data_IF_265679006742
#
_entry.id   IF_265679006742
#
_cell.length_a   1.000
_cell.length_b   1.000
_cell.length_c   1.000
_cell.angle_alpha   90.00
_cell.angle_beta   90.00
_cell.angle_gamma   90.00
#
_symmetry.space_group_name_H-M   'P 1'
#
loop_
_entity.id
_entity.type
_entity.pdbx_description
1 polymer ?
#
# COMPACT_ATOMS: atom_id res chain seq x y z
N UNK A 1 -2.83 -10.90 54.65
CA UNK A 1 -3.53 -10.33 53.45
C UNK A 1 -3.04 -10.56 52.04
N UNK A 2 -2.88 -11.25 51.12
CA UNK A 2 -2.45 -11.38 49.82
C UNK A 2 -2.84 -10.01 48.45
N UNK A 3 -1.94 -9.57 48.21
CA UNK A 3 -2.88 -8.25 47.52
C UNK A 3 -3.65 -9.23 46.28
N UNK A 4 -4.40 -8.99 45.67
CA UNK A 4 -5.03 -9.14 44.47
C UNK A 4 -4.44 -9.30 43.16
N UNK A 5 -4.97 -10.72 42.73
CA UNK A 5 -3.74 -11.30 41.24
C UNK A 5 -4.54 -10.42 40.26
N UNK A 6 -3.98 -9.59 39.45
CA UNK A 6 -4.21 -8.66 38.30
C UNK A 6 -4.13 -9.59 37.51
N UNK A 7 -5.52 -10.12 36.52
CA UNK A 7 -6.17 -10.95 35.38
C UNK A 7 -4.68 -10.27 34.40
N UNK A 8 -3.65 -11.26 34.20
CA UNK A 8 -2.71 -11.51 32.57
C UNK A 8 -3.27 -11.30 31.53
N UNK A 9 -3.45 -10.34 31.28
CA UNK A 9 -4.58 -10.06 29.60
C UNK A 9 -3.02 -10.49 28.21
N UNK A 10 -2.68 -11.86 28.19
CA UNK A 10 -2.04 -12.09 27.58
C UNK A 10 -3.00 -12.58 25.92
N UNK A 11 -4.12 -11.91 26.02
CA UNK A 11 -4.21 -12.45 24.50
C UNK A 11 -3.51 -11.70 23.51
N UNK A 12 -3.20 -12.36 22.44
CA UNK A 12 -2.15 -11.51 21.22
C UNK A 12 -3.15 -10.43 20.54
N UNK A 13 -2.72 -9.21 20.59
CA UNK A 13 -3.25 -8.43 20.38
C UNK A 13 -3.60 -8.07 19.02
N UNK A 14 -2.77 -8.59 17.77
CA UNK A 14 -3.44 -8.85 16.29
C UNK A 14 -4.94 -9.42 15.94
N UNK A 15 -5.42 -9.78 17.24
CA UNK A 15 -7.19 -10.38 16.65
C UNK A 15 -8.07 -8.93 17.33
N UNK A 16 -7.49 -7.77 18.18
CA UNK A 16 -8.54 -7.23 18.85
C UNK A 16 -8.54 -6.20 17.50
N UNK A 17 -8.52 -5.84 16.01
CA UNK A 17 -8.84 -5.49 15.29
C UNK A 17 -8.89 -5.68 14.18
N UNK A 18 -8.87 -7.11 14.25
CA UNK A 18 -9.51 -7.83 12.97
C UNK A 18 -10.56 -7.86 12.37
N UNK A 19 -11.35 -7.71 11.26
CA UNK A 19 -12.45 -7.97 10.40
C UNK A 19 -12.43 -9.17 9.50
N UNK A 20 -13.90 -9.65 9.19
CA UNK A 20 -13.80 -10.41 8.15
C UNK A 20 -13.28 -9.13 6.54
N UNK A 21 -13.07 -8.18 6.54
CA UNK A 21 -12.62 -7.52 5.49
C UNK A 21 -11.32 -7.24 5.64
N UNK A 22 -10.09 -7.33 7.19
CA UNK A 22 -9.15 -7.28 6.90
C UNK A 22 -8.51 -7.08 8.37
N UNK A 23 -7.42 -8.00 8.46
CA UNK A 23 -6.46 -7.73 9.89
C UNK A 23 -5.73 -6.96 9.70
N UNK A 24 -5.28 -5.47 10.40
CA UNK A 24 -4.15 -4.91 10.01
C UNK A 24 -2.74 -4.89 10.40
N UNK A 25 -1.78 -4.96 9.53
CA UNK A 25 -0.81 -5.50 10.02
C UNK A 25 0.26 -4.56 10.65
N UNK A 26 0.54 -4.97 11.98
CA UNK A 26 1.61 -3.64 12.23
C UNK A 26 1.15 -2.83 13.38
N UNK A 27 -0.14 -3.12 13.61
CA UNK A 27 -1.15 -2.53 14.43
C UNK A 27 -0.64 -1.62 15.61
N UNK A 28 0.17 -1.96 16.43
CA UNK A 28 0.50 -1.80 17.27
C UNK A 28 1.77 -0.48 16.95
N UNK A 29 2.60 -1.05 16.34
CA UNK A 29 3.74 -0.26 15.53
C UNK A 29 3.24 0.88 15.29
N UNK A 30 2.48 0.78 14.08
CA UNK A 30 1.30 2.29 13.86
C UNK A 30 0.96 2.92 15.16
N UNK A 31 0.54 2.88 16.21
CA UNK A 31 -0.24 2.85 17.15
C UNK A 31 1.26 3.89 18.02
N UNK A 32 2.29 2.99 18.04
CA UNK A 32 3.40 3.54 18.56
C UNK A 32 4.02 4.82 18.14
N UNK A 33 4.07 5.15 16.51
CA UNK A 33 4.63 5.76 15.60
C UNK A 33 3.31 7.14 15.48
N UNK A 34 2.42 7.07 15.72
CA UNK A 34 0.89 7.98 16.24
C UNK A 34 0.81 8.64 17.61
N UNK A 35 1.80 8.21 17.99
CA UNK A 35 1.44 8.47 19.94
C UNK A 35 1.06 10.08 19.99
N UNK A 36 0.58 10.42 20.93
CA UNK A 36 0.49 12.09 21.04
C UNK A 36 0.01 13.33 19.66
N UNK A 37 -0.50 12.35 18.72
CA UNK A 37 -0.85 12.79 17.49
C UNK A 37 -2.21 13.20 17.48
N UNK A 38 -2.76 14.67 17.20
CA UNK A 38 -4.39 14.93 17.07
C UNK A 38 -4.97 14.02 16.71
N UNK A 39 -4.41 14.71 15.19
CA UNK A 39 -5.61 14.20 13.98
C UNK A 39 -4.34 13.13 12.68
N UNK A 40 -4.83 12.33 12.36
CA UNK A 40 -4.04 11.07 10.99
C UNK A 40 -4.84 11.13 10.39
N UNK A 41 -4.11 11.48 8.83
CA UNK A 41 -4.72 10.67 7.68
C UNK A 41 -4.53 9.47 7.74
N UNK A 42 -5.39 8.39 7.27
CA UNK A 42 -5.35 6.93 6.81
C UNK A 42 -5.13 7.16 5.29
N UNK A 43 -4.45 7.38 4.50
CA UNK A 43 -4.29 6.91 3.05
C UNK A 43 -4.85 6.15 2.53
N UNK A 44 -5.03 4.89 3.33
CA UNK A 44 -5.47 3.87 2.35
C UNK A 44 -5.85 2.81 3.75
N UNK A 45 -6.99 3.26 3.57
CA UNK A 45 -8.29 3.10 4.59
C UNK A 45 -8.90 1.64 5.05
N UNK A 46 -8.41 0.87 3.63
CA UNK A 46 -9.71 -0.42 3.46
C UNK A 46 -10.90 -0.35 4.23
N UNK A 47 -10.88 -1.65 5.11
CA UNK A 47 -11.68 -1.97 5.75
C UNK A 47 -11.69 -1.36 7.26
N UNK A 48 -11.14 -0.21 7.89
CA UNK A 48 -10.92 0.63 8.50
C UNK A 48 -10.12 0.13 9.64
N UNK A 49 -9.33 -0.85 9.73
CA UNK A 49 -8.39 -1.77 10.61
C UNK A 49 -7.17 -0.81 11.42
N UNK A 50 -6.62 -0.33 11.24
CA UNK A 50 -5.79 0.85 11.26
C UNK A 50 -6.45 1.75 12.09
N UNK A 51 -7.35 2.88 11.36
CA UNK A 51 -8.19 3.51 11.73
C UNK A 51 -8.79 3.09 13.20
N UNK A 52 -9.59 1.68 13.47
CA UNK A 52 -9.74 1.53 14.47
C UNK A 52 -8.82 1.70 15.55
N UNK A 53 -7.54 1.19 15.33
CA UNK A 53 -6.63 1.32 16.51
C UNK A 53 -5.94 2.30 16.78
N UNK A 54 -5.98 3.12 15.71
CA UNK A 54 -5.64 4.96 16.03
C UNK A 54 -6.81 5.54 17.04
N UNK A 55 -8.35 5.15 16.31
CA UNK A 55 -9.08 6.04 17.25
C UNK A 55 -9.61 5.32 18.64
N UNK A 56 -9.28 4.24 18.86
CA UNK A 56 -8.99 3.59 20.54
C UNK A 56 -7.97 4.08 20.78
N UNK A 57 -6.71 4.21 20.60
CA UNK A 57 -5.68 5.08 21.32
C UNK A 57 -5.65 6.70 21.74
N UNK A 58 -6.78 6.92 20.75
CA UNK A 58 -7.44 8.54 21.62
C UNK A 58 -7.09 9.42 20.50
N UNK A 59 -6.76 9.20 19.58
CA UNK A 59 -6.55 9.83 17.59
C UNK A 59 -7.65 10.62 16.80
N UNK A 60 -7.75 11.35 16.61
CA UNK A 60 -8.93 11.33 15.48
C UNK A 60 -8.43 10.90 14.21
N UNK A 61 -9.48 10.31 13.47
CA UNK A 61 -8.76 9.90 12.27
C UNK A 61 -9.84 10.57 11.03
N UNK A 62 -8.69 10.91 9.90
CA UNK A 62 -9.53 11.09 8.62
C UNK A 62 -8.75 9.55 7.57
N UNK A 63 -10.10 8.70 7.23
CA UNK A 63 -9.68 7.83 6.49
C UNK A 63 -10.25 8.17 5.28
N UNK A 64 -9.33 7.43 3.87
CA UNK A 64 -9.37 7.91 2.51
C UNK A 64 -8.96 6.83 1.57
N UNK A 65 -9.92 6.60 1.32
CA UNK A 65 -9.74 5.12 -0.12
C UNK A 65 -10.02 5.39 -1.31
N UNK A 66 -9.35 4.67 -2.48
CA UNK A 66 -10.22 4.71 -4.01
C UNK A 66 -11.04 3.71 -3.98
N UNK A 67 -11.10 3.11 -3.29
CA UNK A 67 -11.90 1.96 -3.36
C UNK A 67 -13.75 2.50 -2.47
N UNK A 68 -14.64 2.24 -3.15
CA UNK A 68 -16.16 3.15 -2.69
C UNK A 68 -16.29 1.79 -1.85
N UNK A 69 -16.00 0.79 -1.92
CA UNK A 69 -16.95 -0.35 -0.66
C UNK A 69 -15.94 -0.37 0.06
N UNK A 70 -14.80 -0.50 0.19
CA UNK A 70 -13.79 -0.38 1.28
C UNK A 70 -14.03 0.95 2.33
N UNK A 71 -14.63 2.07 1.78
CA UNK A 71 -14.67 3.46 2.44
C UNK A 71 -16.64 3.30 3.45
N UNK A 72 -17.45 2.42 2.46
CA UNK A 72 -18.81 1.61 3.05
C UNK A 72 -18.60 1.20 4.25
N UNK A 73 -17.59 0.19 3.76
CA UNK A 73 -17.83 -1.11 5.08
C UNK A 73 -17.15 -0.36 6.54
N UNK A 74 -15.62 0.47 6.15
CA UNK A 74 -15.33 1.08 7.16
C UNK A 74 -16.28 1.97 7.86
N UNK A 75 -16.70 2.87 7.37
CA UNK A 75 -17.65 3.52 8.13
C UNK A 75 -19.35 2.87 8.87
N UNK A 76 -19.56 1.90 8.20
CA UNK A 76 -20.23 0.77 9.17
C UNK A 76 -19.81 0.69 10.25
N UNK A 77 -18.30 -0.39 10.13
CA UNK A 77 -17.44 -0.31 11.49
C UNK A 77 -17.15 0.55 12.18
N UNK A 78 -17.35 2.02 11.83
CA UNK A 78 -16.72 2.68 12.81
C UNK A 78 -17.70 4.03 12.73
N UNK A 79 -19.14 3.84 12.62
CA UNK A 79 -20.26 4.63 13.07
C UNK A 79 -20.23 5.59 13.79
N UNK A 80 -20.21 4.37 15.02
CA UNK A 80 -19.82 5.06 16.62
C UNK A 80 -18.79 6.18 16.58
N UNK A 81 -17.54 6.04 15.99
CA UNK A 81 -16.55 7.24 16.21
C UNK A 81 -16.83 8.17 15.22
N UNK A 82 -17.64 8.01 13.72
CA UNK A 82 -18.45 9.00 12.84
C UNK A 82 -19.09 10.12 13.53
N UNK A 83 -20.13 9.54 14.35
CA UNK A 83 -21.25 10.12 15.00
C UNK A 83 -20.79 11.15 15.88
N UNK A 84 -19.47 10.34 16.79
CA UNK A 84 -18.99 11.28 17.72
C UNK A 84 -17.78 12.67 17.30
N UNK A 85 -17.80 12.43 15.66
CA UNK A 85 -17.11 13.75 15.54
C UNK A 85 -15.37 12.82 15.37
N UNK A 86 -15.07 12.00 15.74
CA UNK A 86 -13.87 11.32 16.00
C UNK A 86 -12.92 10.97 14.43
N UNK A 87 -14.26 10.62 13.87
CA UNK A 87 -13.72 9.90 12.36
C UNK A 87 -14.44 10.21 11.17
N UNK A 88 -13.86 10.46 10.08
CA UNK A 88 -14.16 10.25 8.60
C UNK A 88 -14.26 9.74 7.39
N UNK A 89 -14.84 9.29 6.57
CA UNK A 89 -14.33 8.75 5.51
C UNK A 89 -14.78 9.20 4.42
N UNK A 90 -13.72 9.18 3.27
CA UNK A 90 -13.81 9.99 1.67
C UNK A 90 -13.37 9.11 0.88
N UNK A 91 -14.32 8.89 -0.39
CA UNK A 91 -13.72 8.27 -0.99
C UNK A 91 -12.85 9.11 -2.12
N UNK A 92 -11.87 8.98 -2.01
CA UNK A 92 -10.38 9.58 -2.68
C UNK A 92 -9.18 8.63 -2.62
N UNK A 93 -8.17 9.22 -3.38
CA UNK A 93 -6.72 8.33 -3.75
C UNK A 93 -6.04 9.33 -2.98
N UNK A 94 -4.90 8.80 -2.22
CA UNK A 94 -4.26 9.48 -1.93
C UNK A 94 -2.81 10.53 -2.88
N UNK A 95 -2.71 9.72 -3.79
CA UNK A 95 -2.10 10.71 -4.54
C UNK A 95 -2.96 12.01 -5.61
N UNK A 96 -3.90 12.17 -5.22
CA UNK A 96 -4.58 13.14 -5.85
C UNK A 96 -5.87 14.02 -4.46
N UNK A 97 -4.92 14.11 -3.28
CA UNK A 97 -5.39 15.15 -2.42
C UNK A 97 -5.91 16.17 -2.64
N UNK A 98 -5.01 17.05 -3.59
CA UNK A 98 -5.68 18.06 -3.90
C UNK A 98 -7.02 18.44 -4.39
N UNK A 99 -7.43 17.38 -4.81
CA UNK A 99 -8.69 17.47 -6.04
C UNK A 99 -10.16 16.99 -4.82
N UNK A 100 -9.36 16.98 -3.74
CA UNK A 100 -10.35 16.70 -2.35
C UNK A 100 -10.50 17.75 -1.95
N UNK A 101 -11.18 18.87 -2.11
CA UNK A 101 -12.40 20.06 -1.80
C UNK A 101 -11.83 20.39 -0.02
N UNK A 102 -12.64 19.32 0.47
CA UNK A 102 -12.80 18.91 1.92
C UNK A 102 -11.47 19.20 2.57
N UNK A 103 -10.01 18.60 1.87
CA UNK A 103 -9.03 18.42 2.32
C UNK A 103 -8.05 19.42 1.76
N UNK A 104 -8.42 20.44 0.97
CA UNK A 104 -7.35 21.50 0.09
C UNK A 104 -6.63 21.65 1.29
N UNK A 105 -7.04 22.52 2.58
CA UNK A 105 -6.49 23.31 3.21
C UNK A 105 -5.73 22.44 4.62
N UNK A 106 -6.32 21.27 4.13
CA UNK A 106 -6.14 19.89 5.86
C UNK A 106 -4.98 20.07 6.20
N UNK A 107 -4.82 20.08 7.75
CA UNK A 107 -2.80 19.62 8.46
C UNK A 107 -3.44 18.57 9.30
N UNK A 108 -2.01 17.66 9.24
CA UNK A 108 -2.15 16.82 9.92
C UNK A 108 -1.23 16.57 10.63
N UNK A 109 -0.90 15.75 12.34
CA UNK A 109 -0.61 15.53 12.82
C UNK A 109 0.40 14.32 12.58
N UNK A 110 -0.13 13.42 11.65
CA UNK A 110 0.02 12.19 11.06
C UNK A 110 -0.29 12.08 9.57
N UNK A 111 0.12 10.39 9.09
CA UNK A 111 -0.09 10.61 7.76
C UNK A 111 0.31 8.96 7.68
N UNK A 112 -0.60 8.00 7.69
CA UNK A 112 -0.24 6.78 7.64
C UNK A 112 -0.67 6.18 5.97
N UNK A 113 -0.11 5.22 5.51
CA UNK A 113 -0.20 4.24 3.90
C UNK A 113 0.32 3.37 4.36
N UNK A 114 -0.68 2.21 4.41
CA UNK A 114 -0.82 0.43 4.54
C UNK A 114 -0.80 0.45 3.06
N UNK A 115 0.38 0.35 2.45
CA UNK A 115 0.41 -0.26 0.93
C UNK A 115 -0.74 -1.35 0.07
N UNK A 116 -0.60 -1.60 -0.63
CA UNK A 116 -1.31 -2.99 -1.43
C UNK A 116 -2.78 -3.32 -1.45
N UNK A 117 -2.86 -4.74 -1.52
CA UNK A 117 -4.41 -4.49 -1.60
C UNK A 117 -4.69 -5.34 0.09
N UNK A 118 -6.20 -4.88 0.38
CA UNK A 118 -6.85 -5.43 0.94
C UNK A 118 -7.19 -7.35 0.70
N UNK A 119 -7.15 -7.63 2.10
CA UNK A 119 -8.16 -9.09 2.14
C UNK A 119 -9.27 -9.27 1.25
N UNK A 120 -10.05 -8.58 1.36
CA UNK A 120 -11.36 -8.72 0.44
C UNK A 120 -11.31 -8.64 -1.38
N UNK A 121 -10.67 -7.40 -1.48
CA UNK A 121 -9.95 -7.30 -2.52
C UNK A 121 -8.85 -9.15 -3.43
N UNK A 122 -8.29 -9.52 -2.47
CA UNK A 122 -7.78 -10.95 -3.07
C UNK A 122 -8.90 -11.82 -3.22
N UNK A 123 -9.48 -12.07 -2.12
CA UNK A 123 -10.68 -12.72 -1.93
C UNK A 123 -11.71 -13.09 -3.31
N UNK A 124 -12.31 -11.97 -3.83
CA UNK A 124 -13.30 -11.54 -5.03
C UNK A 124 -12.89 -11.94 -5.58
N UNK A 125 -13.05 -12.89 -6.42
CA UNK A 125 -12.56 -13.41 -7.57
C UNK A 125 -13.17 -12.74 -9.16
N UNK A 126 -14.18 -11.79 -8.68
CA UNK A 126 -14.68 -10.81 -10.03
C UNK A 126 -13.75 -9.29 -9.84
N UNK A 127 -12.57 -9.41 -8.78
CA UNK A 127 -11.71 -8.02 -8.79
C UNK A 127 -10.53 -8.37 -9.41
N UNK A 128 -10.15 -9.67 -8.95
CA UNK A 128 -8.89 -10.18 -10.56
C UNK A 128 -7.56 -10.05 -9.87
N UNK A 129 -7.50 -9.58 -9.05
CA UNK A 129 -6.47 -10.00 -7.78
C UNK A 129 -5.42 -11.15 -7.55
N UNK A 130 -6.27 -12.40 -7.64
CA UNK A 130 -5.92 -13.78 -8.00
C UNK A 130 -5.68 -14.08 -8.92
N UNK A 131 -4.71 -15.06 -8.88
CA UNK A 131 -4.50 -16.00 -9.92
C UNK A 131 -5.03 -17.34 -9.50
N UNK A 132 -6.37 -17.23 -9.03
CA UNK A 132 -6.85 -18.41 -8.63
C UNK A 132 -8.01 -18.62 -10.61
N UNK A 133 -8.00 -20.33 -10.58
CA UNK A 133 -8.91 -20.28 -11.92
C UNK A 133 -10.29 -19.29 -12.14
N UNK A 134 -10.20 -18.99 -13.19
CA UNK A 134 -11.38 -18.44 -13.14
C UNK A 134 -11.58 -17.03 -12.88
N UNK A 135 -10.22 -16.09 -12.19
CA UNK A 135 -10.77 -14.94 -11.60
C UNK A 135 -10.40 -13.90 -13.01
N UNK A 136 -11.19 -13.11 -12.58
CA UNK A 136 -11.32 -12.27 -14.01
C UNK A 136 -9.74 -11.08 -13.89
N UNK A 137 -9.81 -10.72 -15.15
CA UNK A 137 -8.37 -9.67 -15.20
C UNK A 137 -9.10 -8.37 -15.18
N UNK A 138 -9.42 -7.88 -14.03
CA UNK A 138 -9.78 -6.43 -14.18
C UNK A 138 -8.43 -5.75 -12.92
N UNK A 139 -8.53 -6.34 -11.89
CA UNK A 139 -7.30 -5.94 -10.84
C UNK A 139 -7.54 -4.06 -10.96
N UNK A 140 -8.67 -3.34 -11.14
CA UNK A 140 -8.58 -1.85 -10.78
C UNK A 140 -8.94 -1.79 -9.28
N UNK A 141 -8.12 -1.01 -8.55
CA UNK A 141 -8.18 -1.28 -7.08
C UNK A 141 -9.42 -0.16 -6.94
N UNK A 142 -9.87 1.14 -7.39
CA UNK A 142 -10.51 1.80 -7.93
C UNK A 142 -12.54 1.24 -7.65
N UNK A 143 -12.68 -0.16 -8.10
CA UNK A 143 -13.73 -0.60 -8.30
C UNK A 143 -14.42 -0.69 -9.27
N UNK A 144 -15.61 -1.82 -10.15
CA UNK A 144 -15.80 -1.54 -10.99
C UNK A 144 -16.98 -0.29 -11.51
N UNK A 145 -16.78 0.34 -12.54
CA UNK A 145 -17.31 1.30 -12.95
C UNK A 145 -16.83 2.53 -12.95
N UNK A 146 -15.74 2.91 -11.86
CA UNK A 146 -15.22 3.78 -11.63
C UNK A 146 -14.37 4.86 -12.83
N UNK A 147 -14.37 5.79 -13.21
CA UNK A 147 -13.72 6.78 -13.92
C UNK A 147 -11.85 6.40 -14.02
N UNK A 148 -11.90 5.12 -13.69
CA UNK A 148 -10.07 4.45 -13.16
C UNK A 148 -10.30 3.76 -14.51
N UNK A 149 -8.33 3.65 -14.48
CA UNK A 149 -7.80 3.44 -15.99
C UNK A 149 -8.33 1.82 -16.48
N UNK A 150 -7.56 1.27 -17.81
CA UNK A 150 -7.45 0.35 -18.14
C UNK A 150 -7.47 -0.97 -17.18
N UNK A 151 -8.54 -2.04 -17.44
CA UNK A 151 -8.14 -3.05 -16.59
C UNK A 151 -6.81 -4.05 -16.99
N UNK A 152 -6.66 -5.03 -15.78
CA UNK A 152 -5.43 -6.02 -16.43
C UNK A 152 -5.64 -6.54 -18.23
N UNK A 153 -7.06 -7.15 -18.03
CA UNK A 153 -7.44 -7.59 -19.74
C UNK A 153 -7.06 -6.56 -20.54
N UNK A 154 -7.58 -5.42 -20.57
CA UNK A 154 -7.35 -3.93 -21.29
C UNK A 154 -5.94 -3.66 -21.34
N UNK A 155 -5.69 -3.55 -20.26
CA UNK A 155 -3.96 -3.46 -20.73
C UNK A 155 -3.14 -4.81 -21.41
N UNK A 156 -3.33 -5.87 -21.46
CA UNK A 156 -2.75 -6.98 -21.81
C UNK A 156 -3.16 -7.23 -22.73
N UNK A 157 -4.16 -6.26 -24.05
CA UNK A 157 -5.03 -6.63 -24.69
C UNK A 157 -4.25 -5.58 -25.70
N UNK A 158 -3.97 -4.17 -25.16
CA UNK A 158 -3.73 -3.29 -25.81
C UNK A 158 -2.13 -2.62 -25.94
N UNK A 159 -1.44 -2.82 -24.80
CA UNK A 159 0.11 -2.79 -24.38
C UNK A 159 0.94 -3.01 -25.23
N UNK A 160 1.79 -2.45 -25.85
CA UNK A 160 3.03 -2.63 -27.15
C UNK A 160 3.71 -4.07 -26.25
N UNK A 161 4.74 -4.56 -27.17
CA UNK A 161 6.02 -5.43 -26.59
C UNK A 161 6.67 -5.00 -25.67
N UNK A 162 7.00 -3.80 -26.28
CA UNK A 162 7.87 -2.59 -25.36
C UNK A 162 7.03 -2.55 -23.80
N UNK A 163 6.06 -1.96 -23.76
CA UNK A 163 5.56 -1.76 -22.72
C UNK A 163 4.94 -2.88 -21.66
N UNK A 164 5.20 -3.90 -22.19
CA UNK A 164 4.71 -5.37 -21.61
C UNK A 164 6.23 -5.60 -20.91
N UNK A 165 7.33 -5.69 -21.95
CA UNK A 165 8.49 -5.63 -21.37
C UNK A 165 9.03 -5.23 -20.25
N UNK A 166 8.92 -3.74 -20.35
CA UNK A 166 9.27 -2.52 -19.29
C UNK A 166 8.23 -3.22 -18.03
N UNK A 167 6.98 -3.88 -17.69
CA UNK A 167 6.22 -4.22 -17.07
C UNK A 167 6.60 -5.48 -16.36
N UNK A 168 6.81 -6.39 -17.20
CA UNK A 168 7.61 -7.72 -16.68
C UNK A 168 8.69 -7.65 -15.98
N UNK A 169 9.60 -6.73 -16.31
CA UNK A 169 10.89 -6.71 -15.84
C UNK A 169 11.76 -5.59 -14.67
N UNK A 170 10.25 -4.34 -15.07
CA UNK A 170 10.57 -3.01 -14.00
C UNK A 170 9.84 -3.65 -12.62
N UNK A 171 8.79 -4.81 -12.71
CA UNK A 171 7.75 -4.80 -11.38
C UNK A 171 7.66 -6.21 -11.43
N UNK A 172 7.96 -6.82 -11.96
CA UNK A 172 7.90 -8.40 -11.83
C UNK A 172 9.42 -8.97 -11.75
N UNK A 173 10.42 -8.01 -11.74
CA UNK A 173 12.11 -8.91 -11.50
C UNK A 173 12.02 -9.99 -12.69
N UNK A 174 11.35 -10.32 -13.55
CA UNK A 174 11.31 -11.46 -14.63
C UNK A 174 12.22 -11.07 -15.83
N UNK A 175 13.66 -12.28 -15.75
CA UNK A 175 14.40 -11.98 -16.69
C UNK A 175 13.95 -12.36 -17.97
N UNK A 176 13.08 -12.99 -18.42
CA UNK A 176 12.49 -13.43 -19.44
C UNK A 176 11.34 -12.57 -20.09
N UNK A 177 11.08 -11.42 -19.32
CA UNK A 177 10.12 -10.23 -19.39
C UNK A 177 9.80 -10.57 -20.89
N UNK A 178 10.95 -9.93 -21.67
CA UNK A 178 10.60 -9.66 -23.19
C UNK A 178 10.09 -11.08 -23.96
N UNK A 179 10.70 -12.16 -23.54
CA UNK A 179 9.44 -13.81 -24.32
C UNK A 179 8.45 -13.89 -23.78
N UNK A 180 8.19 -13.26 -22.60
CA UNK A 180 6.28 -13.31 -22.08
C UNK A 180 5.88 -11.92 -22.76
N UNK A 181 6.12 -11.13 -22.82
CA UNK A 181 5.67 -10.07 -23.34
C UNK A 181 5.15 -10.13 -24.84
N UNK A 182 6.38 -11.27 -25.69
CA UNK A 182 5.67 -11.33 -27.16
C UNK A 182 5.20 -12.64 -27.34
N UNK A 183 5.12 -13.55 -26.20
CA UNK A 183 4.32 -14.46 -26.28
C UNK A 183 2.22 -13.99 -25.98
N UNK A 184 2.59 -13.21 -24.81
CA UNK A 184 0.95 -12.22 -24.65
C UNK A 184 0.49 -11.74 -26.33
N UNK A 185 1.51 -11.06 -26.87
CA UNK A 185 1.25 -10.28 -28.15
C UNK A 185 0.41 -11.07 -29.00
N UNK A 186 1.22 -12.45 -29.11
CA UNK A 186 0.83 -13.70 -29.51
C UNK A 186 -0.27 -13.75 -29.56
N UNK A 187 -0.61 -14.68 -28.16
CA UNK A 187 -2.06 -15.01 -27.85
C UNK A 187 -3.20 -14.17 -27.79
N UNK A 188 -3.21 -13.00 -27.91
CA UNK A 188 -3.97 -11.73 -27.62
C UNK A 188 -4.67 -11.93 -29.05
N UNK A 189 -4.08 -11.85 -30.16
CA UNK A 189 -4.13 -12.06 -31.73
C UNK A 189 -4.89 -12.92 -31.83
N UNK A 190 -4.98 -14.53 -31.15
CA UNK A 190 -6.20 -15.49 -31.73
C UNK A 190 -7.11 -15.56 -30.65
N UNK A 191 -7.28 -15.22 -29.52
CA UNK A 191 -8.21 -14.98 -27.90
C UNK A 191 -7.63 -14.24 -27.07
N UNK A 192 -8.67 -13.04 -26.63
CA UNK A 192 -8.35 -11.82 -26.02
C UNK A 192 -8.32 -12.91 -24.59
N UNK A 193 -7.46 -11.87 -23.75
CA UNK A 193 -7.12 -12.36 -22.13
C UNK A 193 -8.30 -12.09 -21.71
N UNK A 194 -9.37 -12.50 -20.63
CA UNK A 194 -10.43 -12.38 -19.91
C UNK A 194 -10.25 -12.99 -18.47
N UNK A 195 -9.76 -14.06 -18.23
CA UNK A 195 -9.23 -14.57 -17.18
C UNK A 195 -8.12 -14.55 -16.69
N UNK A 196 -7.29 -15.03 -15.37
CA UNK A 196 -6.03 -15.17 -14.78
C UNK A 196 -5.89 -16.62 -15.78
N UNK A 197 -6.31 -17.63 -15.96
CA UNK A 197 -6.32 -18.53 -16.71
C UNK A 197 -5.33 -18.29 -18.07
N UNK A 198 -5.48 -16.99 -18.70
CA UNK A 198 -5.17 -16.67 -19.74
C UNK A 198 -3.61 -15.80 -19.40
N UNK A 199 -3.42 -15.37 -19.13
CA UNK A 199 -2.44 -15.09 -18.34
C UNK A 199 -1.21 -15.84 -17.61
N UNK A 200 -1.91 -17.13 -16.75
CA UNK A 200 -1.04 -17.94 -16.04
C UNK A 200 -0.84 -19.12 -17.37
N UNK A 201 -1.62 -19.04 -18.46
CA UNK A 201 -0.89 -20.17 -19.63
C UNK A 201 0.27 -19.36 -20.00
N UNK A 202 -0.18 -18.09 -20.61
CA UNK A 202 1.12 -17.41 -20.62
C UNK A 202 2.39 -17.30 -20.12
N UNK A 203 2.54 -17.72 -19.00
CA UNK A 203 3.75 -17.78 -18.04
C UNK A 203 3.92 -19.26 -18.18
N UNK A 204 3.37 -19.87 -18.16
CA UNK A 204 3.54 -21.92 -17.99
C UNK A 204 4.58 -21.85 -19.40
N UNK A 205 3.74 -21.02 -20.44
CA UNK A 205 4.29 -21.10 -21.84
C UNK A 205 5.95 -20.90 -21.86
N UNK A 206 6.27 -19.81 -21.44
CA UNK A 206 7.48 -18.96 -21.22
C UNK A 206 8.84 -19.73 -20.17
N UNK A 207 8.10 -19.68 -19.28
CA UNK A 207 8.89 -20.13 -17.70
C UNK A 207 8.59 -21.63 -17.65
N UNK A 208 7.78 -22.17 -18.02
CA UNK A 208 7.86 -23.70 -18.12
C UNK A 208 6.83 -24.54 -16.76
N UNK A 209 6.06 -25.42 -16.61
CA UNK A 209 5.09 -25.68 -16.19
C UNK A 209 5.84 -25.76 -14.77
N UNK A 210 5.32 -26.59 -13.01
CA UNK A 210 5.84 -26.99 -12.32
C UNK A 210 6.43 -28.46 -12.49
N UNK A 211 7.65 -28.52 -11.64
CA UNK A 211 8.08 -27.52 -10.32
C UNK A 211 8.65 -25.97 -10.91
N UNK A 212 9.00 -25.58 -12.25
CA UNK A 212 9.98 -24.48 -12.33
C UNK A 212 8.88 -23.00 -12.47
N UNK A 213 7.72 -23.45 -12.30
CA UNK A 213 6.50 -22.03 -12.47
C UNK A 213 5.64 -22.57 -11.14
N UNK A 214 5.93 -21.98 -9.40
CA UNK A 214 5.31 -22.45 -8.98
C UNK A 214 4.39 -20.93 -8.59
N UNK A 215 3.39 -20.95 -7.08
CA UNK A 215 2.47 -19.98 -6.66
C UNK A 215 3.30 -18.43 -6.75
N UNK A 216 4.60 -18.47 -6.17
CA UNK A 216 5.48 -17.47 -5.85
C UNK A 216 5.67 -16.62 -7.24
N UNK A 217 5.82 -17.48 -8.61
CA UNK A 217 6.06 -16.74 -9.80
C UNK A 217 4.79 -16.17 -10.04
N UNK A 218 3.69 -16.76 -9.74
CA UNK A 218 2.56 -16.06 -10.47
C UNK A 218 2.09 -14.77 -10.03
N UNK A 219 2.20 -14.93 -8.22
CA UNK A 219 2.13 -13.90 -7.54
C UNK A 219 2.64 -12.92 -8.15
N UNK A 220 4.26 -12.32 -8.25
CA UNK A 220 5.10 -11.49 -8.37
C UNK A 220 4.73 -11.09 -9.78
N UNK A 221 4.54 -12.31 -10.89
CA UNK A 221 3.59 -11.57 -12.49
C UNK A 221 2.56 -11.00 -12.26
N UNK A 222 1.19 -11.80 -11.82
CA UNK A 222 0.21 -11.16 -11.09
C UNK A 222 0.64 -9.21 -10.51
N UNK A 223 1.36 -9.57 -9.62
CA UNK A 223 1.78 -7.67 -8.95
C UNK A 223 2.19 -6.76 -10.15
N UNK A 224 3.18 -7.08 -10.96
CA UNK A 224 3.52 -6.69 -11.65
C UNK A 224 2.54 -5.71 -13.09
N UNK A 225 1.48 -6.85 -13.31
CA UNK A 225 0.41 -6.41 -13.78
C UNK A 225 -0.52 -5.25 -12.79
N UNK A 226 -0.80 -5.84 -11.60
CA UNK A 226 -1.74 -4.52 -10.95
C UNK A 226 -0.97 -3.29 -10.72
N UNK A 227 0.19 -3.53 -10.28
CA UNK A 227 1.11 -2.12 -10.19
C UNK A 227 1.14 -1.14 -11.45
N UNK A 228 1.12 -1.58 -12.96
CA UNK A 228 0.85 -1.36 -13.85
C UNK A 228 -0.33 -0.84 -13.82
N UNK A 229 -1.62 -1.12 -13.69
CA UNK A 229 -3.08 -1.20 -14.10
C UNK A 229 -3.43 0.26 -13.35
N UNK A 230 -2.57 0.24 -11.86
CA UNK A 230 -3.29 1.52 -10.76
C UNK A 230 -1.96 2.11 -10.49
N UNK A 231 -0.79 2.24 -11.54
CA UNK A 231 0.01 3.40 -11.22
C UNK A 231 0.71 3.75 -9.76
N UNK A 232 0.76 1.95 -9.15
CA UNK A 232 0.93 2.04 -7.55
C UNK A 232 2.63 2.70 -6.93
N UNK A 233 3.32 2.89 -7.57
CA UNK A 233 4.66 2.96 -7.52
C UNK A 233 4.69 5.01 -8.12
N UNK A 234 4.21 5.25 -9.13
CA UNK A 234 4.36 6.62 -9.84
C UNK A 234 2.83 7.37 -8.85
N UNK A 235 1.67 6.61 -8.32
CA UNK A 235 0.88 7.09 -6.89
C UNK A 235 1.82 7.89 -5.91
N UNK A 236 2.54 6.58 -5.52
CA UNK A 236 3.33 6.79 -4.20
C UNK A 236 4.15 8.17 -4.05
N UNK A 237 5.14 7.84 -5.54
CA UNK A 237 6.02 9.02 -5.97
C UNK A 237 5.69 10.32 -5.61
N UNK A 238 4.54 10.62 -6.69
CA UNK A 238 3.94 12.05 -6.05
C UNK A 238 3.07 12.21 -5.13
N UNK A 239 2.52 11.12 -4.29
CA UNK A 239 2.25 11.48 -2.98
C UNK A 239 2.68 11.88 -1.94
N UNK A 240 4.07 11.34 -2.01
CA UNK A 240 5.00 11.69 -0.78
C UNK A 240 5.34 13.30 -0.23
N UNK A 241 5.54 13.89 -1.59
CA UNK A 241 5.59 15.28 -1.63
C UNK A 241 4.41 16.33 -1.27
N UNK A 242 3.60 15.77 -1.45
CA UNK A 242 2.16 16.66 -1.16
C UNK A 242 1.78 16.00 0.57
N UNK A 243 1.92 15.19 1.15
CA UNK A 243 1.46 14.32 2.31
C UNK A 243 2.45 15.02 3.16
N UNK A 244 3.92 15.34 2.46
CA UNK A 244 4.70 16.14 3.87
C UNK A 244 4.48 17.34 3.96
N UNK A 245 4.00 18.24 3.27
CA UNK A 245 3.77 19.55 2.80
C UNK A 245 2.55 19.62 3.80
N UNK A 246 1.71 18.75 3.94
CA UNK A 246 0.25 18.86 4.64
C UNK A 246 0.77 18.35 5.91
N UNK A 247 2.00 18.25 6.59
CA UNK A 247 2.23 17.75 8.15
C UNK A 247 2.05 19.03 8.85
N UNK A 248 1.54 19.23 9.73
CA UNK A 248 2.00 20.15 11.17
C UNK A 248 3.52 19.90 11.36
N UNK A 249 4.24 21.20 11.70
CA UNK A 249 5.35 21.09 12.55
C UNK A 249 5.58 20.32 13.09
N UNK A 250 6.87 18.83 13.12
CA UNK A 250 7.04 17.73 13.79
C UNK A 250 6.24 16.93 13.41
N UNK A 251 5.03 17.08 12.37
CA UNK A 251 4.18 15.45 12.16
C UNK A 251 4.64 14.38 11.68
N UNK A 252 4.20 13.32 11.69
CA UNK A 252 5.09 11.94 11.05
C UNK A 252 4.16 11.47 10.13
N UNK A 253 5.30 10.80 9.01
CA UNK A 253 4.44 9.83 7.91
C UNK A 253 5.44 8.42 8.24
N UNK A 254 3.92 7.53 8.51
CA UNK A 254 4.60 6.34 8.24
C UNK A 254 3.85 5.53 6.63
N UNK A 255 4.87 4.29 6.25
CA UNK A 255 4.28 4.10 5.30
C UNK A 255 4.69 2.36 5.86
N UNK A 256 4.16 1.47 5.40
CA UNK A 256 3.74 -0.08 5.46
C UNK A 256 3.57 -0.55 4.02
N UNK A 257 5.45 -0.76 3.43
CA UNK A 257 4.95 -1.62 2.36
C UNK A 257 5.44 -2.87 2.02
N UNK A 258 4.95 -3.70 1.20
CA UNK A 258 4.71 -4.95 0.86
C UNK A 258 5.58 -5.50 0.19
N UNK A 259 6.90 -4.88 -0.60
CA UNK A 259 7.60 -5.56 -1.67
C UNK A 259 8.95 -4.10 -2.26
N UNK A 260 9.74 -4.59 -3.05
CA UNK A 260 10.90 -3.96 -2.59
C UNK A 260 10.76 -2.29 -3.49
N UNK A 261 10.10 -2.49 -4.52
CA UNK A 261 10.00 -1.51 -5.16
C UNK A 261 8.91 -0.19 -4.76
N UNK A 262 8.08 -0.57 -3.76
CA UNK A 262 7.42 0.31 -3.01
C UNK A 262 8.49 1.26 -1.26
N UNK A 263 8.84 -0.25 -1.09
CA UNK A 263 10.06 0.09 0.31
C UNK A 263 11.53 1.03 -0.13
N UNK A 264 11.94 0.41 -1.51
CA UNK A 264 13.12 1.69 -2.18
C UNK A 264 12.44 3.15 -2.21
N UNK A 265 11.30 3.65 -3.08
CA UNK A 265 11.15 4.23 -3.13
C UNK A 265 10.76 5.68 -1.78
N UNK A 266 9.74 4.75 -0.86
CA UNK A 266 9.95 5.47 0.36
C UNK A 266 11.56 5.72 1.32
N UNK A 267 11.99 4.44 1.47
CA UNK A 267 13.56 4.73 1.85
C UNK A 267 14.32 6.02 1.20
N UNK A 268 14.21 5.71 -0.06
CA UNK A 268 15.33 6.77 -0.44
C UNK A 268 14.89 8.43 -0.66
N UNK A 269 12.94 8.61 -0.72
CA UNK A 269 11.85 10.04 -0.06
C UNK A 269 12.70 9.97 1.05
N UNK A 270 12.59 9.73 1.95
CA UNK A 270 12.55 10.02 3.73
C UNK A 270 14.27 10.01 3.88
N UNK A 271 15.25 9.50 3.52
CA UNK A 271 16.59 9.77 3.14
C UNK A 271 16.81 11.07 3.13
N UNK A 272 16.31 11.59 1.94
CA UNK A 272 16.44 12.78 0.55
C UNK A 272 16.08 13.92 1.57
N UNK A 273 14.73 13.84 2.42
CA UNK A 273 14.16 14.65 2.86
C UNK A 273 15.02 14.89 4.69
N UNK A 274 15.70 14.33 5.02
CA UNK A 274 16.89 13.46 5.89
C UNK A 274 18.18 14.37 6.38
N UNK A 275 18.00 14.81 5.11
CA UNK A 275 19.96 14.90 4.23
C UNK A 275 19.58 16.40 4.20
N UNK A 276 21.14 16.92 5.00
CA UNK A 276 21.23 18.41 5.42
C UNK A 276 22.00 19.24 4.15
N UNK A 277 22.48 18.05 3.22
CA UNK A 277 23.45 18.58 2.20
C UNK A 277 23.28 18.00 1.20
N UNK A 278 23.33 18.47 0.03
CA UNK A 278 23.14 18.24 -1.53
C UNK A 278 24.79 17.99 -2.09
N UNK A 279 25.64 18.88 -1.68
CA UNK A 279 26.74 19.65 -2.70
C UNK A 279 26.80 18.05 -2.76
N UNK A 280 28.47 17.80 -3.80
CA UNK A 280 28.94 17.14 -4.10
C UNK A 280 29.77 16.45 -3.09
N UNK A 281 30.12 15.18 -3.25
CA UNK A 281 31.12 14.55 -1.41
C UNK A 281 32.27 15.52 -1.38
N UNK A 282 32.59 15.70 -2.21
CA UNK A 282 34.15 16.58 -2.34
C UNK A 282 34.29 17.57 -2.33
N UNK A 283 33.24 18.55 -2.34
CA UNK A 283 33.10 19.81 -2.28
C UNK A 283 33.81 20.22 -0.82
N UNK A 284 34.55 21.37 -0.75
CA UNK A 284 35.24 22.14 0.27
C UNK A 284 34.24 22.87 1.15
N UNK A 285 33.64 23.51 0.57
CA UNK A 285 32.68 24.46 1.16
C UNK A 285 31.31 23.74 0.39
N UNK A 286 30.37 24.11 1.92
CA UNK A 286 29.22 23.70 1.54
C UNK A 286 28.53 25.05 1.34
N UNK A 287 27.86 25.04 -0.45
CA UNK A 287 27.15 26.30 -0.78
C UNK A 287 25.83 25.50 -0.92
N UNK A 288 25.12 24.19 -0.66
CA UNK A 288 23.89 24.39 -1.30
C UNK A 288 22.59 25.15 -0.33
N UNK A 289 23.62 25.68 1.07
CA UNK A 289 22.25 26.06 2.19
C UNK A 289 21.35 24.97 2.77
N UNK A 290 21.73 23.78 2.31
CA UNK A 290 20.79 22.65 2.42
C UNK A 290 19.96 22.39 3.94
N UNK A 291 18.79 22.57 4.29
CA UNK A 291 18.50 22.10 5.51
C UNK A 291 17.40 20.96 5.50
N UNK A 292 17.51 20.30 6.43
CA UNK A 292 16.79 18.78 6.32
C UNK A 292 15.34 19.03 6.76
N UNK A 293 14.67 18.56 6.02
CA UNK A 293 12.84 18.83 6.01
C UNK A 293 12.96 18.50 7.21
N UNK A 294 13.49 17.20 8.17
CA UNK A 294 12.99 16.59 9.10
C UNK A 294 13.83 15.61 9.55
N UNK A 295 13.48 14.65 9.92
CA UNK A 295 14.23 12.96 10.04
C UNK A 295 13.56 11.85 10.14
N UNK A 296 14.43 10.41 9.97
CA UNK A 296 13.87 9.43 9.89
C UNK A 296 13.55 8.59 11.24
N UNK A 297 12.43 8.48 11.03
CA UNK A 297 12.35 7.74 12.64
C UNK A 297 12.86 6.10 12.39
N UNK A 298 12.59 5.76 11.16
CA UNK A 298 13.08 4.14 11.62
C UNK A 298 14.51 4.10 10.60
N UNK A 299 15.45 3.83 11.14
CA UNK A 299 16.72 3.99 10.54
C UNK A 299 16.88 2.60 9.70
N UNK A 300 16.35 1.53 10.37
CA UNK A 300 15.84 0.36 9.68
C UNK A 300 14.13 0.12 9.36
N UNK A 301 13.77 -0.12 8.58
CA UNK A 301 12.26 -0.71 7.89
C UNK A 301 12.12 -1.53 9.74
N UNK A 302 11.05 -1.26 10.26
CA UNK A 302 10.61 -2.09 11.18
C UNK A 302 9.72 -3.23 10.31
N UNK A 303 9.74 -4.74 11.15
CA UNK A 303 8.92 -6.05 10.70
C UNK A 303 8.03 -6.58 11.19
N UNK A 304 7.23 -7.06 11.18
CA UNK A 304 6.04 -8.02 11.51
C UNK A 304 7.11 -8.59 12.78
N UNK A 305 6.38 -9.01 13.79
CA UNK A 305 6.53 -10.29 14.57
C UNK A 305 6.44 -11.45 14.52
N UNK A 306 7.27 -12.49 14.87
CA UNK A 306 6.93 -13.67 14.37
C UNK A 306 5.58 -14.45 14.61
N UNK A 307 4.98 -13.57 15.80
CA UNK A 307 3.70 -14.12 16.05
C UNK A 307 2.63 -13.36 15.44
N UNK A 308 2.91 -12.65 15.02
CA UNK A 308 2.02 -11.89 13.87
C UNK A 308 1.86 -12.55 12.40
N UNK A 309 3.32 -13.26 12.32
CA UNK A 309 3.46 -13.60 11.25
C UNK A 309 3.04 -15.46 10.71
N UNK A 310 2.93 -15.39 12.20
CA UNK A 310 2.38 -17.36 12.28
C UNK A 310 0.88 -16.62 11.78
N UNK A 311 -0.02 -15.48 12.39
CA UNK A 311 -1.80 -15.78 12.63
C UNK A 311 -2.04 -14.80 11.05
N UNK A 312 -1.41 -14.03 10.54
CA UNK A 312 -1.28 -13.11 9.92
C UNK A 312 -0.26 -13.74 8.36
N UNK A 313 -0.43 -14.23 7.98
CA UNK A 313 0.66 -14.26 6.62
C UNK A 313 0.99 -13.35 5.60
N UNK A 314 0.51 -12.28 5.43
CA UNK A 314 0.89 -11.14 4.68
C UNK A 314 1.73 -10.02 5.22
N UNK A 315 2.08 -10.32 6.59
CA UNK A 315 2.49 -9.39 7.52
C UNK A 315 4.04 -9.81 6.95
N UNK A 316 4.18 -11.11 6.55
CA UNK A 316 5.77 -11.74 6.12
C UNK A 316 6.57 -10.62 5.85
N UNK A 317 6.08 -9.73 4.72
CA UNK A 317 6.67 -9.00 3.83
C UNK A 317 6.27 -7.77 4.00
N UNK A 318 5.80 -7.17 5.35
CA UNK A 318 5.28 -5.79 5.55
C UNK A 318 6.75 -5.28 6.74
N UNK A 319 7.01 -4.07 5.40
CA UNK A 319 8.28 -2.88 6.19
C UNK A 319 7.97 -1.95 6.20
N UNK A 320 7.83 -1.25 7.47
CA UNK A 320 7.41 -0.33 8.04
C UNK A 320 8.22 1.11 8.22
N UNK A 321 8.43 1.95 7.40
CA UNK A 321 8.94 3.45 7.71
C UNK A 321 8.33 4.37 8.45
N UNK A 322 8.84 5.12 8.96
CA UNK A 322 8.78 6.72 9.43
C UNK A 322 9.09 7.62 9.67
N UNK A 323 8.80 8.69 9.35
CA UNK A 323 9.70 10.04 9.02
C UNK A 323 8.79 10.89 9.90
N UNK A 324 9.60 12.36 10.54
CA UNK A 324 9.21 13.02 11.31
C UNK A 324 9.24 14.60 10.73
N UNK A 325 8.52 15.37 10.36
CA UNK A 325 8.91 16.63 9.83
C UNK A 325 9.98 17.93 10.81
N UNK A 326 10.31 18.29 10.36
CA UNK A 326 11.07 19.63 11.05
C UNK A 326 10.22 20.38 11.76
N UNK A 327 10.14 20.71 12.98
CA UNK A 327 9.40 21.73 14.32
C UNK A 327 9.48 22.67 13.42
#
# INVERSE_FOLDING_TARGET
MDPPNEPSHTMSDAGAWASEYHAPVMAKEVVDVFRGCGVVLDGTLGGGGHALALLESGVRVIGIDRDPDAVAAARERLAAYETAGRFRAIVANFAALDDVVDLTDARFDGVLLDLGVSSHQLDDLARGFSFREGAALDMRMDGKGNAGGPSAAALLQEADERTLTQIFREYGDEPRALKLAREIVRRRKRRPFITSDDLVGAIRAVLGAPPRTGPAVFARLFQAVRIAVNDELGALERALPSLRDRLTPGGVIAVIAYHSGEDRIVKQTFRAWSTTCTCPPRQPVCTCGGRALGTTITRKAATASQAEVAVNSRARSAHLRAWRSAA
#
